data_IF_244253282947
#
_entry.id   IF_244253282947
#
_cell.length_a   1.000
_cell.length_b   1.000
_cell.length_c   1.000
_cell.angle_alpha   90.00
_cell.angle_beta   90.00
_cell.angle_gamma   90.00
#
_symmetry.space_group_name_H-M   'P 1'
#
loop_
_entity.id
_entity.type
_entity.pdbx_description
1 polymer ?
#
# COMPACT_ATOMS: atom_id res chain seq x y z
N UNK A 1 14.96 -3.86 17.17
CA UNK A 1 15.15 -5.46 17.77
C UNK A 1 16.73 -5.50 17.79
N UNK A 2 17.09 -6.45 18.74
CA UNK A 2 18.60 -6.97 19.11
C UNK A 2 18.55 -8.37 19.20
N UNK A 3 19.52 -8.70 18.60
CA UNK A 3 19.84 -10.05 18.77
C UNK A 3 21.08 -10.22 19.33
N UNK A 4 21.55 -11.14 20.30
CA UNK A 4 22.91 -11.01 20.72
C UNK A 4 22.86 -12.75 20.63
N UNK A 5 24.30 -13.20 19.64
CA UNK A 5 24.92 -14.25 19.35
C UNK A 5 25.47 -14.58 20.06
N UNK A 6 25.47 -16.58 20.54
CA UNK A 6 26.47 -17.21 21.36
C UNK A 6 26.92 -17.84 19.90
N UNK A 7 28.21 -17.52 19.70
CA UNK A 7 29.38 -17.99 18.76
C UNK A 7 30.55 -18.61 19.29
N UNK A 8 30.87 -20.10 19.13
CA UNK A 8 31.77 -20.69 19.40
C UNK A 8 32.15 -21.47 18.67
N UNK A 9 34.03 -21.26 18.25
CA UNK A 9 34.54 -22.19 17.49
C UNK A 9 34.25 -21.91 15.85
N UNK A 10 33.26 -20.59 15.41
CA UNK A 10 33.16 -20.25 14.47
C UNK A 10 31.40 -20.86 14.15
N UNK A 11 30.64 -21.55 15.07
CA UNK A 11 29.33 -22.14 15.24
C UNK A 11 28.43 -21.26 15.95
N UNK A 12 27.28 -20.95 15.40
CA UNK A 12 26.43 -20.24 16.77
C UNK A 12 25.34 -21.57 17.07
N UNK A 13 25.72 -21.10 18.43
CA UNK A 13 25.86 -21.88 19.54
C UNK A 13 24.20 -22.07 20.46
N UNK A 14 23.81 -20.47 19.96
CA UNK A 14 22.31 -19.92 20.43
C UNK A 14 22.33 -18.41 20.16
N UNK A 15 21.25 -17.76 20.41
CA UNK A 15 20.65 -16.75 20.47
C UNK A 15 19.94 -16.27 21.31
N UNK A 16 20.11 -14.85 21.78
CA UNK A 16 19.01 -14.09 22.30
C UNK A 16 18.10 -13.28 21.87
N UNK A 17 16.95 -12.65 21.52
CA UNK A 17 16.20 -11.63 20.77
C UNK A 17 15.54 -10.99 21.87
N UNK A 18 15.72 -10.00 21.63
CA UNK A 18 14.56 -8.96 22.20
C UNK A 18 14.17 -7.42 21.86
N UNK A 19 12.89 -7.57 21.53
CA UNK A 19 12.05 -6.48 21.13
C UNK A 19 12.15 -5.19 21.75
N UNK A 20 13.15 -3.63 21.41
CA UNK A 20 13.05 -2.69 21.55
C UNK A 20 11.80 -1.78 21.16
N UNK A 21 11.25 -1.53 21.79
CA UNK A 21 10.35 -0.31 21.46
C UNK A 21 11.29 0.91 21.21
N UNK A 22 11.13 1.61 20.33
CA UNK A 22 11.65 3.15 20.40
C UNK A 22 10.74 4.39 20.39
N UNK A 23 10.07 4.41 21.66
CA UNK A 23 9.54 5.74 21.67
C UNK A 23 9.88 7.16 21.56
N UNK A 24 9.50 7.56 21.03
CA UNK A 24 10.03 9.07 20.06
C UNK A 24 9.68 10.30 21.85
N UNK A 25 8.75 9.76 22.37
CA UNK A 25 8.29 10.71 24.03
C UNK A 25 9.39 10.51 25.04
N UNK A 26 10.13 9.10 24.63
CA UNK A 26 11.08 8.47 25.60
C UNK A 26 12.31 8.72 25.28
N UNK A 27 12.38 8.82 24.44
CA UNK A 27 13.82 9.11 23.89
C UNK A 27 14.30 10.26 23.34
N UNK A 28 15.19 11.17 23.60
CA UNK A 28 15.38 12.41 23.57
C UNK A 28 16.39 11.92 21.57
N UNK A 29 15.48 13.10 20.87
CA UNK A 29 16.23 12.62 19.46
C UNK A 29 17.70 13.37 19.35
N UNK A 30 18.29 12.78 19.00
CA UNK A 30 19.91 13.03 18.10
C UNK A 30 19.86 14.50 17.72
N UNK A 31 20.35 15.70 18.05
CA UNK A 31 20.22 16.82 18.22
C UNK A 31 21.36 17.62 16.82
N UNK A 32 22.21 16.62 16.25
CA UNK A 32 22.98 16.76 15.49
C UNK A 32 21.95 16.51 14.30
N UNK A 33 21.21 15.24 14.02
CA UNK A 33 20.42 14.42 13.28
C UNK A 33 19.07 15.56 13.17
N UNK A 34 18.51 16.22 14.09
CA UNK A 34 17.35 16.83 14.32
C UNK A 34 17.83 18.20 13.29
N UNK A 35 19.02 18.79 13.57
CA UNK A 35 19.30 20.12 12.95
C UNK A 35 19.78 19.99 11.68
N UNK A 36 20.07 18.50 11.00
CA UNK A 36 20.68 18.26 10.03
C UNK A 36 18.68 18.20 9.07
N UNK A 37 18.11 17.37 10.14
CA UNK A 37 16.38 16.89 8.88
C UNK A 37 16.19 18.64 8.91
N UNK A 38 16.05 19.47 10.12
CA UNK A 38 15.10 21.07 10.00
C UNK A 38 16.16 21.72 8.49
N UNK A 39 17.48 21.41 8.50
CA UNK A 39 17.63 22.12 7.38
C UNK A 39 18.00 21.55 6.27
N UNK A 40 17.45 20.93 6.15
CA UNK A 40 16.66 19.72 4.68
C UNK A 40 15.30 20.02 4.49
N UNK A 41 14.30 19.99 5.45
CA UNK A 41 13.22 20.25 5.34
C UNK A 41 12.77 21.89 5.50
N UNK A 42 13.51 23.20 6.43
CA UNK A 42 13.12 24.04 5.57
C UNK A 42 12.80 24.79 4.37
N UNK A 43 13.48 24.58 3.21
CA UNK A 43 12.83 25.05 1.96
C UNK A 43 11.47 24.42 1.84
N UNK A 44 10.68 24.03 2.37
CA UNK A 44 9.87 23.08 1.82
C UNK A 44 8.88 23.01 2.62
N UNK A 45 8.86 23.38 4.27
CA UNK A 45 8.06 23.30 5.09
C UNK A 45 6.74 23.76 4.74
N UNK A 46 6.56 25.06 4.09
CA UNK A 46 5.01 25.53 4.08
C UNK A 46 4.26 24.56 3.00
N UNK A 47 5.07 24.13 2.20
CA UNK A 47 4.56 23.48 1.42
C UNK A 47 4.41 21.69 2.08
N UNK A 48 4.76 21.27 2.88
CA UNK A 48 4.76 20.09 3.55
C UNK A 48 3.56 20.28 4.49
N UNK A 49 3.79 21.14 5.35
CA UNK A 49 2.95 21.42 6.51
C UNK A 49 0.96 21.89 6.03
N UNK A 50 1.20 22.04 4.72
CA UNK A 50 -0.25 22.51 4.07
C UNK A 50 -1.26 21.39 4.20
N UNK A 51 -2.40 21.41 5.11
CA UNK A 51 -3.42 20.86 5.39
C UNK A 51 -4.20 20.89 4.23
N UNK A 52 -4.55 19.26 3.51
CA UNK A 52 -5.58 18.82 2.62
C UNK A 52 -6.63 18.44 2.45
N UNK A 53 -7.03 17.86 4.29
CA UNK A 53 -7.95 17.34 4.74
C UNK A 53 -8.07 16.99 5.72
N UNK A 54 -9.16 16.32 6.09
CA UNK A 54 -9.22 15.86 8.13
C UNK A 54 -9.95 14.18 7.97
N UNK A 55 -9.49 13.73 8.51
CA UNK A 55 -10.03 12.43 8.64
C UNK A 55 -11.29 12.49 9.93
N UNK A 56 -12.41 11.73 8.97
CA UNK A 56 -13.89 11.54 10.17
C UNK A 56 -13.46 10.95 11.65
N UNK A 57 -14.77 11.04 12.39
CA UNK A 57 -14.77 11.24 13.32
C UNK A 57 -14.23 9.33 14.43
N UNK A 58 -14.95 8.73 13.12
CA UNK A 58 -14.35 7.24 13.18
C UNK A 58 -13.48 6.61 12.87
N UNK A 59 -12.76 7.62 11.63
CA UNK A 59 -11.75 7.36 10.29
C UNK A 59 -10.02 7.05 11.05
N UNK A 60 -9.77 6.01 10.91
CA UNK A 60 -8.22 5.82 11.05
C UNK A 60 -7.91 5.48 9.68
N UNK A 61 -6.54 6.26 9.18
CA UNK A 61 -5.71 5.87 8.22
C UNK A 61 -4.10 4.94 8.82
N UNK A 62 -4.25 4.26 7.73
CA UNK A 62 -3.05 3.50 7.88
C UNK A 62 -2.93 1.81 6.83
N UNK A 63 -1.39 2.18 7.11
CA UNK A 63 -0.89 0.94 5.79
C UNK A 63 -0.24 -0.18 6.43
N UNK A 64 -1.18 -1.40 7.22
CA UNK A 64 -0.25 -2.37 7.99
C UNK A 64 -0.24 -3.90 7.80
N UNK A 65 -1.86 -3.44 6.95
CA UNK A 65 -2.39 -5.29 6.51
C UNK A 65 -1.32 -6.08 5.70
N UNK A 66 -1.76 -6.60 5.34
CA UNK A 66 -1.23 -7.61 3.97
C UNK A 66 -1.89 -7.77 3.13
N UNK A 67 -3.17 -7.78 2.96
CA UNK A 67 -3.69 -7.14 1.96
C UNK A 67 -4.52 -5.71 1.82
N UNK A 68 -5.03 -5.27 3.00
CA UNK A 68 -5.43 -3.64 2.57
C UNK A 68 -5.38 -2.87 4.27
N UNK A 69 -4.97 -1.86 4.03
CA UNK A 69 -5.43 -0.63 4.85
C UNK A 69 -6.16 0.39 4.41
N UNK A 70 -6.36 1.41 5.70
CA UNK A 70 -7.85 2.72 4.85
C UNK A 70 -6.82 3.54 4.20
N UNK A 71 -5.55 3.81 4.12
CA UNK A 71 -4.39 4.77 3.10
C UNK A 71 -4.58 3.83 2.10
N UNK A 72 -4.38 2.63 1.27
CA UNK A 72 -4.81 1.73 0.42
C UNK A 72 -6.01 1.63 -0.23
N UNK A 73 -6.61 2.20 0.53
CA UNK A 73 -8.20 2.14 0.17
C UNK A 73 -8.79 3.00 -0.62
N UNK A 74 -8.38 4.57 0.27
CA UNK A 74 -8.15 6.02 -0.21
C UNK A 74 -7.58 6.08 -1.44
N UNK A 75 -6.07 5.88 -1.60
CA UNK A 75 -5.34 5.70 -2.80
C UNK A 75 -6.29 4.85 -3.92
N UNK A 76 -7.03 3.48 -3.53
CA UNK A 76 -7.85 3.10 -4.68
C UNK A 76 -8.98 4.06 -5.21
N UNK A 77 -9.91 4.38 -4.22
CA UNK A 77 -10.95 5.01 -4.70
C UNK A 77 -10.54 6.37 -5.47
N UNK A 78 -9.30 6.61 -4.68
CA UNK A 78 -8.95 7.92 -6.03
C UNK A 78 -8.39 7.74 -7.46
N UNK A 79 -7.83 6.91 -7.40
CA UNK A 79 -7.75 6.25 -9.14
C UNK A 79 -8.39 6.29 -9.69
N UNK A 80 -9.90 5.09 -8.88
CA UNK A 80 -10.59 4.72 -9.90
C UNK A 80 -11.55 6.31 -10.01
N UNK A 81 -11.54 7.17 -9.32
CA UNK A 81 -12.63 8.28 -9.27
C UNK A 81 -11.49 9.50 -10.12
N UNK A 82 -10.51 9.83 -9.52
CA UNK A 82 -9.72 10.96 -10.54
C UNK A 82 -9.51 10.32 -12.07
N UNK A 83 -9.34 9.02 -11.89
CA UNK A 83 -8.24 8.45 -13.76
C UNK A 83 -9.92 7.87 -14.34
N UNK A 84 -10.77 7.74 -13.87
CA UNK A 84 -12.05 6.74 -14.76
C UNK A 84 -11.69 5.74 -14.83
N UNK A 85 -11.18 4.86 -14.17
CA UNK A 85 -10.95 3.51 -14.22
C UNK A 85 -12.10 2.42 -13.18
N UNK A 86 -12.23 1.24 -14.14
CA UNK A 86 -13.25 0.03 -13.16
C UNK A 86 -12.44 -0.48 -12.09
N UNK A 87 -10.82 -0.51 -11.99
CA UNK A 87 -10.39 -1.05 -11.12
C UNK A 87 -8.97 -0.78 -10.49
N UNK A 88 -8.52 -0.06 -9.70
CA UNK A 88 -7.41 0.47 -9.05
C UNK A 88 -6.35 -0.73 -8.65
N UNK A 89 -5.84 -0.55 -9.18
CA UNK A 89 -3.89 -1.20 -8.12
C UNK A 89 -3.13 -0.80 -7.80
N UNK A 90 -2.92 -0.89 -6.38
CA UNK A 90 -1.79 0.09 -5.58
C UNK A 90 -0.93 -0.95 -5.36
N UNK A 91 0.53 -0.50 -5.04
CA UNK A 91 1.73 -1.57 -4.38
C UNK A 91 1.01 -1.90 -3.26
N UNK A 92 1.66 -3.03 -2.49
CA UNK A 92 1.35 -3.79 -1.18
C UNK A 92 2.84 -2.67 -0.44
N UNK A 93 2.30 -1.61 0.18
CA UNK A 93 3.39 -1.50 1.18
C UNK A 93 3.26 -1.27 2.76
N UNK A 94 3.72 -1.06 3.47
CA UNK A 94 3.71 -1.20 5.05
C UNK A 94 4.12 0.26 6.09
N UNK A 95 4.89 1.08 5.17
CA UNK A 95 4.88 2.43 6.00
C UNK A 95 4.40 3.47 5.58
N UNK A 96 4.34 4.20 6.20
CA UNK A 96 3.80 5.55 6.09
C UNK A 96 2.94 6.10 7.74
N UNK A 97 2.52 7.45 8.17
CA UNK A 97 2.25 7.34 8.94
C UNK A 97 0.83 6.59 9.63
N UNK A 98 0.39 6.53 10.39
CA UNK A 98 -1.25 6.87 10.82
C UNK A 98 -1.74 7.97 11.03
N UNK A 99 -2.77 8.12 10.71
CA UNK A 99 -3.83 9.26 10.84
C UNK A 99 -4.98 9.04 12.06
N UNK A 100 -4.84 9.60 13.03
CA UNK A 100 -6.06 9.14 13.66
C UNK A 100 -7.42 9.83 13.18
N UNK A 101 -8.77 9.66 14.22
CA UNK A 101 -9.78 10.14 13.98
C UNK A 101 -9.62 11.60 14.36
N UNK A 102 -10.32 12.51 13.54
CA UNK A 102 -10.57 14.26 13.58
C UNK A 102 -9.44 14.96 13.58
N UNK A 103 -8.15 14.05 12.97
CA UNK A 103 -6.75 14.73 12.50
C UNK A 103 -6.63 15.55 11.10
N UNK A 104 -6.25 16.49 11.24
CA UNK A 104 -5.74 17.30 9.95
C UNK A 104 -4.79 16.12 8.91
N UNK A 105 -4.75 16.07 8.11
CA UNK A 105 -4.28 15.65 7.00
C UNK A 105 -3.32 16.34 6.09
N UNK A 106 -1.98 16.47 6.29
CA UNK A 106 -1.12 17.16 5.56
C UNK A 106 -0.63 16.76 4.12
N UNK A 107 0.17 17.42 3.32
CA UNK A 107 0.68 17.16 2.44
C UNK A 107 1.34 16.00 2.42
N UNK A 108 2.48 16.53 3.66
CA UNK A 108 3.36 15.60 3.96
C UNK A 108 3.35 14.17 4.56
N UNK A 109 2.11 14.20 5.48
CA UNK A 109 1.40 12.73 5.31
C UNK A 109 1.40 12.27 4.30
N UNK A 110 0.40 12.54 3.01
CA UNK A 110 0.59 11.84 2.16
C UNK A 110 1.63 11.59 0.98
N UNK A 111 2.40 12.34 0.87
CA UNK A 111 3.87 12.36 0.31
C UNK A 111 4.47 11.01 1.47
N UNK A 112 4.43 10.87 2.35
CA UNK A 112 5.02 9.68 2.98
C UNK A 112 4.32 8.43 2.74
N UNK A 113 3.17 8.36 2.45
CA UNK A 113 2.31 7.43 2.17
C UNK A 113 2.66 7.09 0.51
N UNK A 114 3.08 7.67 -0.39
CA UNK A 114 3.00 7.77 -2.06
C UNK A 114 4.29 8.58 -2.52
N UNK A 115 4.75 8.62 -2.08
CA UNK A 115 6.70 9.01 -2.34
C UNK A 115 7.59 7.74 -2.55
N UNK A 116 7.46 7.47 -3.93
CA UNK A 116 8.44 6.45 -4.50
C UNK A 116 9.29 6.59 -5.83
N UNK A 117 9.98 5.88 -6.40
CA UNK A 117 10.70 5.97 -7.71
C UNK A 117 9.70 6.23 -8.72
N UNK A 118 8.67 5.59 -8.84
CA UNK A 118 7.65 5.26 -9.97
C UNK A 118 6.68 6.01 -10.00
N UNK A 119 6.13 7.36 -9.43
CA UNK A 119 5.26 7.73 -8.67
C UNK A 119 4.30 8.16 -9.65
N UNK A 120 4.32 7.57 -11.37
CA UNK A 120 3.38 8.21 -12.03
C UNK A 120 1.95 7.22 -11.98
N UNK A 121 0.89 7.81 -11.95
CA UNK A 121 -0.64 7.10 -11.73
C UNK A 121 -1.25 6.81 -13.18
N UNK A 122 -1.18 5.53 -13.91
CA UNK A 122 -1.08 5.17 -15.04
C UNK A 122 -2.46 4.70 -15.56
N UNK A 123 -3.27 4.93 -16.20
CA UNK A 123 -4.62 3.84 -16.90
C UNK A 123 -4.47 3.44 -18.30
N UNK A 124 -4.31 2.01 -18.02
CA UNK A 124 -4.26 1.21 -19.49
C UNK A 124 -5.38 -0.09 -19.74
N UNK A 125 -5.74 -0.59 -20.15
CA UNK A 125 -6.50 -1.74 -20.44
C UNK A 125 -5.90 -3.00 -20.25
N UNK A 126 -6.41 -3.92 -19.09
CA UNK A 126 -5.99 -4.86 -18.81
C UNK A 126 -7.51 -6.06 -19.11
N UNK A 127 -6.72 -7.07 -19.73
CA UNK A 127 -7.69 -8.23 -19.75
C UNK A 127 -7.81 -8.86 -18.56
N UNK A 128 -9.26 -9.70 -18.51
CA UNK A 128 -9.20 -10.11 -16.54
C UNK A 128 -8.17 -11.54 -16.57
N UNK A 129 -7.49 -11.83 -17.68
CA UNK A 129 -6.76 -12.92 -17.64
C UNK A 129 -5.59 -12.20 -16.68
N UNK A 130 -4.90 -11.23 -17.63
CA UNK A 130 -3.57 -10.57 -17.19
C UNK A 130 -3.85 -10.03 -15.56
N UNK A 131 -4.87 -9.77 -15.24
CA UNK A 131 -5.32 -9.38 -13.79
C UNK A 131 -5.61 -10.27 -12.84
N UNK A 132 -5.64 -11.52 -13.41
CA UNK A 132 -5.48 -13.15 -12.61
C UNK A 132 -4.26 -13.01 -12.31
N UNK A 133 -3.15 -13.19 -13.55
CA UNK A 133 -1.53 -13.46 -13.27
C UNK A 133 -1.02 -12.57 -12.93
N UNK A 134 -1.83 -11.46 -12.79
CA UNK A 134 -0.76 -10.30 -11.83
C UNK A 134 -0.50 -10.72 -10.17
N UNK A 135 -1.82 -10.73 -9.95
CA UNK A 135 -2.44 -11.42 -8.43
C UNK A 135 -1.90 -12.63 -7.95
N UNK A 136 -1.71 -13.66 -8.74
CA UNK A 136 -0.85 -14.89 -8.67
C UNK A 136 0.27 -14.48 -8.42
N UNK A 137 0.93 -14.10 -9.20
CA UNK A 137 2.48 -13.56 -9.41
C UNK A 137 3.02 -13.06 -7.75
N UNK A 138 2.13 -11.89 -7.80
CA UNK A 138 2.41 -11.26 -6.20
C UNK A 138 2.57 -12.50 -5.30
N UNK A 139 0.56 -12.74 -5.47
CA UNK A 139 0.77 -13.89 -3.66
C UNK A 139 2.08 -15.18 -4.10
N UNK A 140 2.31 -15.23 -4.76
CA UNK A 140 3.70 -16.52 -4.79
C UNK A 140 5.20 -15.53 -4.31
N UNK A 141 4.92 -14.30 -4.33
CA UNK A 141 6.56 -13.84 -3.68
C UNK A 141 5.85 -13.57 -1.67
N UNK A 142 4.89 -14.12 -1.55
CA UNK A 142 4.51 -14.05 -0.18
C UNK A 142 4.33 -16.03 0.23
N UNK A 143 3.25 -16.23 -0.74
CA UNK A 143 3.23 -17.95 -0.42
C UNK A 143 4.06 -18.73 -1.04
N UNK A 144 4.94 -18.56 -1.60
CA UNK A 144 5.44 -19.83 -2.13
C UNK A 144 6.01 -20.65 -0.78
N UNK A 145 5.78 -22.10 -0.76
CA UNK A 145 6.30 -23.12 -0.20
C UNK A 145 7.92 -22.85 0.35
N UNK A 146 8.59 -22.69 -0.91
CA UNK A 146 10.12 -22.55 -0.89
C UNK A 146 11.14 -21.22 -0.59
N UNK A 147 10.76 -20.81 0.86
CA UNK A 147 11.66 -19.50 1.43
C UNK A 147 12.29 -18.54 0.70
N UNK A 148 13.36 -19.19 0.11
CA UNK A 148 13.87 -18.94 -1.08
C UNK A 148 13.19 -18.60 -2.12
N UNK A 149 11.93 -17.90 -2.54
CA UNK A 149 11.33 -17.68 -3.59
C UNK A 149 10.68 -16.95 -2.92
N UNK A 150 9.89 -16.27 -1.91
CA UNK A 150 9.20 -15.82 -1.00
C UNK A 150 10.26 -14.39 -0.94
N UNK A 151 10.01 -13.23 -2.06
CA UNK A 151 10.38 -11.51 -1.94
C UNK A 151 10.42 -10.78 -1.45
N UNK A 152 9.18 -11.55 -0.83
CA UNK A 152 8.35 -10.72 0.58
C UNK A 152 7.25 -9.60 -0.03
N UNK A 153 7.23 -8.40 0.88
CA UNK A 153 6.14 -7.48 0.01
C UNK A 153 4.87 -7.75 0.78
N UNK A 154 3.89 -7.12 0.52
CA UNK A 154 2.58 -7.51 0.44
C UNK A 154 1.68 -7.58 -0.81
N UNK A 155 0.26 -7.83 -0.26
CA UNK A 155 -0.50 -8.25 -1.28
C UNK A 155 -0.41 -7.23 -2.53
N UNK A 156 -0.93 -6.94 -3.84
CA UNK A 156 -1.37 -6.03 -4.29
C UNK A 156 -2.53 -5.35 -4.01
N UNK A 157 -2.79 -4.12 -3.88
CA UNK A 157 -3.73 -3.53 -3.16
C UNK A 157 -4.95 -3.27 -4.55
N UNK A 158 -6.00 -4.01 -3.97
CA UNK A 158 -7.22 -3.91 -5.10
C UNK A 158 -8.51 -2.87 -4.71
N UNK A 159 -8.83 -1.74 -5.69
CA UNK A 159 -10.07 -1.11 -5.93
C UNK A 159 -11.19 -1.78 -6.78
N UNK A 160 -12.23 -1.71 -6.86
CA UNK A 160 -13.07 -1.94 -7.69
C UNK A 160 -13.31 -3.74 -7.72
N UNK A 161 -12.46 -4.26 -7.69
CA UNK A 161 -12.13 -5.38 -7.82
C UNK A 161 -12.40 -6.39 -6.28
N UNK A 162 -12.86 -7.49 -6.62
CA UNK A 162 -13.27 -8.63 -5.47
C UNK A 162 -12.58 -9.76 -5.94
N UNK A 163 -11.83 -10.64 -5.12
CA UNK A 163 -11.08 -11.95 -5.10
C UNK A 163 -11.47 -13.18 -3.51
N UNK A 164 -11.24 -14.39 -4.17
CA UNK A 164 -10.99 -15.38 -2.99
C UNK A 164 -9.51 -15.64 -3.25
N UNK A 165 -9.25 -15.57 -2.19
CA UNK A 165 -7.31 -16.59 -2.25
C UNK A 165 -7.39 -17.65 -1.28
N UNK A 166 -6.89 -18.60 -1.83
CA UNK A 166 -6.48 -19.96 -0.84
C UNK A 166 -5.00 -19.30 -1.19
N UNK A 167 -4.59 -19.48 -0.10
CA UNK A 167 -3.02 -19.62 0.45
C UNK A 167 -1.58 -20.27 0.50
N UNK A 168 -2.69 -21.42 0.42
CA UNK A 168 -1.98 -23.37 0.42
C UNK A 168 -2.07 -23.71 -0.56
N UNK A 169 -2.85 -23.13 -1.99
CA UNK A 169 -2.44 -23.89 -3.20
C UNK A 169 -1.50 -23.42 -3.96
N UNK A 170 -0.97 -24.06 -5.03
CA UNK A 170 0.18 -23.35 -5.71
C UNK A 170 0.04 -22.53 -6.72
N UNK A 171 0.74 -21.59 -7.02
CA UNK A 171 0.98 -20.74 -7.80
C UNK A 171 -0.16 -20.74 -9.13
N UNK A 172 -0.62 -19.85 -9.91
CA UNK A 172 -2.10 -19.98 -10.34
C UNK A 172 -3.24 -20.44 -10.13
N UNK A 173 -3.52 -20.57 -8.88
CA UNK A 173 -4.75 -21.84 -8.42
C UNK A 173 -5.06 -21.04 -6.76
N UNK A 174 -4.39 -20.06 -6.57
CA UNK A 174 -4.57 -19.43 -5.04
C UNK A 174 -6.25 -18.65 -5.40
N UNK A 175 -6.29 -17.68 -6.97
CA UNK A 175 -6.86 -16.94 -6.93
C UNK A 175 -8.36 -17.14 -7.64
N UNK A 176 -9.61 -16.87 -6.99
CA UNK A 176 -10.60 -17.52 -7.81
C UNK A 176 -11.79 -16.32 -7.75
N UNK A 177 -12.67 -16.61 -8.07
CA UNK A 177 -14.16 -15.93 -7.87
C UNK A 177 -13.85 -14.38 -7.87
N UNK A 178 -12.70 -13.49 -9.25
CA UNK A 178 -12.81 -12.34 -9.61
C UNK A 178 -14.13 -11.95 -9.92
N UNK A 179 -14.46 -10.40 -8.95
CA UNK A 179 -15.65 -10.27 -9.32
C UNK A 179 -14.98 -8.65 -9.12
N UNK A 180 -15.99 -7.89 -10.37
CA UNK A 180 -16.14 -6.41 -10.65
C UNK A 180 -17.39 -6.44 -9.46
N UNK A 181 -16.33 -4.98 -8.32
CA UNK A 181 -17.68 -4.74 -7.59
C UNK A 181 -18.56 -3.76 -8.08
N UNK A 182 -18.31 -2.92 -9.00
CA UNK A 182 -19.57 -2.30 -9.58
C UNK A 182 -20.85 -2.60 -10.16
N UNK A 183 -20.56 -3.45 -10.55
CA UNK A 183 -21.92 -4.85 -11.37
C UNK A 183 -22.11 -5.75 -10.31
N UNK A 184 -21.33 -6.18 -9.77
CA UNK A 184 -21.10 -7.82 -9.01
C UNK A 184 -21.10 -8.90 -9.66
N UNK A 185 -20.14 -8.80 -11.46
CA UNK A 185 -20.08 -9.62 -12.35
C UNK A 185 -18.86 -10.27 -12.50
N UNK A 186 -19.19 -11.41 -12.25
CA UNK A 186 -17.68 -12.21 -12.62
C UNK A 186 -16.69 -11.47 -13.43
N UNK A 187 -15.27 -11.54 -12.84
CA UNK A 187 -14.33 -10.99 -14.35
C UNK A 187 -14.30 -12.40 -15.23
N UNK A 188 -14.03 -11.39 -16.53
CA UNK A 188 -14.43 -12.20 -17.78
C UNK A 188 -13.02 -12.42 -18.09
N UNK A 189 -12.24 -13.40 -18.16
CA UNK A 189 -10.74 -13.63 -18.66
C UNK A 189 -10.52 -12.96 -19.59
N UNK A 190 -11.29 -12.70 -20.83
CA UNK A 190 -10.80 -11.97 -21.99
C UNK A 190 -11.39 -10.82 -22.50
N UNK A 191 -12.57 -10.09 -21.24
CA UNK A 191 -12.69 -8.77 -21.33
C UNK A 191 -11.48 -7.44 -21.10
N UNK A 192 -11.42 -6.70 -21.70
CA UNK A 192 -10.74 -5.54 -21.66
C UNK A 192 -11.38 -4.94 -20.37
N UNK A 193 -10.58 -4.44 -18.85
CA UNK A 193 -11.33 -3.23 -17.95
C UNK A 193 -10.63 -2.25 -18.14
N UNK A 194 -10.90 -1.26 -17.64
CA UNK A 194 -10.08 0.17 -17.46
C UNK A 194 -9.36 -0.02 -16.14
N UNK A 195 -7.91 0.02 -15.82
CA UNK A 195 -7.31 -0.32 -15.04
C UNK A 195 -6.51 1.21 -14.43
N UNK A 196 -6.64 1.93 -13.68
CA UNK A 196 -5.49 2.59 -13.20
C UNK A 196 -4.70 2.23 -11.96
N UNK A 197 -3.18 2.45 -12.42
CA UNK A 197 -2.68 2.25 -10.87
C UNK A 197 -1.20 2.86 -10.88
N UNK A 198 -0.54 2.78 -10.02
CA UNK A 198 0.61 3.39 -10.16
C UNK A 198 1.89 2.31 -9.17
N UNK A 199 3.36 3.14 -9.33
CA UNK A 199 4.21 2.36 -8.80
C UNK A 199 5.09 1.47 -10.23
N UNK A 200 4.64 1.47 -11.13
CA UNK A 200 5.09 0.50 -12.37
C UNK A 200 7.01 0.76 -12.48
N UNK A 201 7.13 -0.36 -12.54
CA UNK A 201 8.56 -0.18 -12.90
C UNK A 201 8.74 0.16 -14.59
N UNK A 202 7.30 -0.66 -15.63
CA UNK A 202 7.55 -0.38 -16.95
C UNK A 202 8.06 1.08 -17.58
N UNK A 203 9.05 0.80 -18.93
CA UNK A 203 9.74 2.46 -18.96
C UNK A 203 8.26 2.73 -19.74
N UNK A 204 8.54 3.94 -19.79
CA UNK A 204 7.59 5.30 -20.73
C UNK A 204 5.95 5.29 -19.40
N UNK A 205 5.42 4.10 -18.78
CA UNK A 205 4.96 4.79 -17.74
C UNK A 205 4.60 6.14 -17.64
N UNK A 206 2.96 6.41 -18.21
CA UNK A 206 2.43 8.23 -18.28
C UNK A 206 1.57 8.65 -16.97
N UNK A 207 1.94 9.59 -16.95
CA UNK A 207 0.51 9.98 -15.95
C UNK A 207 0.45 11.14 -15.03
N UNK A 208 -0.30 11.44 -14.45
CA UNK A 208 -0.03 12.64 -13.08
C UNK A 208 0.87 11.99 -12.02
N UNK A 209 1.33 12.49 -11.17
CA UNK A 209 1.65 12.12 -10.02
C UNK A 209 0.53 11.60 -8.76
N UNK A 210 0.83 10.49 -8.31
CA UNK A 210 -0.16 9.57 -7.46
C UNK A 210 -0.20 10.67 -6.24
N UNK A 211 0.82 11.45 -5.83
CA UNK A 211 0.49 12.47 -4.61
C UNK A 211 -0.82 13.39 -5.66
N UNK A 212 -0.72 13.69 -6.33
CA UNK A 212 -1.64 15.01 -6.92
C UNK A 212 -2.76 14.09 -7.16
N UNK A 213 -2.74 13.42 -7.59
CA UNK A 213 -4.26 12.04 -7.94
C UNK A 213 -5.17 12.19 -6.94
N UNK A 214 -4.22 11.90 -5.51
CA UNK A 214 -5.18 11.21 -4.25
C UNK A 214 -5.15 12.97 -3.46
N UNK A 215 -4.41 13.78 -3.66
CA UNK A 215 -4.82 15.04 -3.36
C UNK A 215 -5.98 15.76 -3.64
N UNK A 216 -5.90 15.72 -4.58
CA UNK A 216 -7.17 16.18 -5.11
C UNK A 216 -8.56 15.45 -4.97
N UNK A 217 -8.43 14.03 -4.93
CA UNK A 217 -9.50 13.45 -4.50
C UNK A 217 -9.83 13.97 -2.69
N UNK A 218 -8.76 13.87 -1.93
CA UNK A 218 -9.03 14.73 -0.32
C UNK A 218 -9.30 15.53 -0.59
N UNK A 219 -9.47 16.44 -1.27
CA UNK A 219 -9.51 17.76 -1.11
C UNK A 219 -11.12 18.14 -1.48
N UNK A 220 -11.69 17.13 -2.80
CA UNK A 220 -12.86 17.21 -2.63
C UNK A 220 -13.94 16.59 -1.71
N UNK A 221 -13.05 15.37 -0.92
CA UNK A 221 -13.68 14.92 0.16
C UNK A 221 -14.12 16.09 0.98
N UNK A 222 -13.02 16.80 1.63
CA UNK A 222 -12.85 17.72 2.42
C UNK A 222 -12.55 16.86 4.06
N UNK A 223 -13.78 15.85 4.69
CA UNK A 223 -13.14 14.85 5.53
C UNK A 223 -13.63 13.57 5.02
N UNK A 224 -11.93 13.38 4.83
CA UNK A 224 -12.09 11.47 4.98
C UNK A 224 -13.33 10.37 5.36
N UNK A 225 -13.21 10.03 4.87
CA UNK A 225 -14.12 8.45 4.93
C UNK A 225 -14.13 7.64 4.50
N UNK A 226 -13.43 6.55 4.75
CA UNK A 226 -12.70 5.53 3.69
C UNK A 226 -13.46 4.22 4.02
N UNK A 227 -14.78 3.33 4.12
CA UNK A 227 -15.25 1.94 3.90
C UNK A 227 -13.71 1.08 3.63
N UNK A 228 -13.32 0.69 5.04
CA UNK A 228 -12.51 -1.07 4.68
C UNK A 228 -12.93 -1.96 3.42
N UNK A 229 -11.78 -2.22 2.76
CA UNK A 229 -11.94 -2.74 1.76
C UNK A 229 -12.08 -4.53 2.48
N UNK A 230 -13.43 -5.46 2.29
CA UNK A 230 -13.72 -6.40 2.66
C UNK A 230 -13.84 -7.53 1.23
N UNK A 231 -13.43 -7.15 0.30
CA UNK A 231 -14.34 -7.58 -1.04
C UNK A 231 -13.06 -8.78 -1.15
N UNK A 232 -11.49 -9.02 -0.31
CA UNK A 232 -10.74 -10.13 -0.32
C UNK A 232 -10.84 -11.02 0.50
N UNK A 233 -11.49 -12.45 -0.14
CA UNK A 233 -11.64 -13.43 1.11
C UNK A 233 -10.66 -14.25 1.08
N UNK A 234 -9.70 -14.09 2.49
CA UNK A 234 -8.72 -15.45 2.38
C UNK A 234 -8.70 -16.44 3.29
N UNK A 235 -8.21 -17.23 2.40
CA UNK A 235 -8.79 -19.34 3.30
C UNK A 235 -7.48 -19.56 3.25
N UNK A 236 -7.49 -20.94 3.56
CA UNK A 236 -6.02 -21.86 3.52
C UNK A 236 -4.89 -21.58 4.71
N UNK A 237 -5.80 -20.82 5.81
CA UNK A 237 -4.34 -20.48 6.97
C UNK A 237 -4.45 -21.92 7.90
#
# INVERSE_FOLDING_TARGET
SRVDLDIRQGRMMGFRHKLIPIFADVIAPDPQMTKLIDAQRAPFIDQLSEVIGKTGEDQVLYRRGNFNGTWDDLICDALISERDADIALSPGVRWGPSILPDQEITRDDLWNVTSMSYPNAYRTEMSGEFLHIILEDVADNLFNPDPYYQQGGDMVRVGGLGYRIDISKPQGSRITEMTLLKTGEPIDPTRNYQVAGWASVNEGTEGPMIWDVVEAHIRKMGVVSVAPNTSVDIIGR
#
